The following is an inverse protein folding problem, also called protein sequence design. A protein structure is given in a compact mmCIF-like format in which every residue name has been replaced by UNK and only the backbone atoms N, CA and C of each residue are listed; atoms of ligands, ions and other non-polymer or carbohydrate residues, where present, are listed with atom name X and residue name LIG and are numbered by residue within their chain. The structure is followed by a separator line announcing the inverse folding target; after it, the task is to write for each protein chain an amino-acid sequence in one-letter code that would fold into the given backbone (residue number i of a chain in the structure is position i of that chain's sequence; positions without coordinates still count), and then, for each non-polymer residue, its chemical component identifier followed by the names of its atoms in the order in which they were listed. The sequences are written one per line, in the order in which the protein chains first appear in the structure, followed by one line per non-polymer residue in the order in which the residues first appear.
data_IF_339645501951
#
_entry.id   IF_339645501951
#
_cell.length_a   1.000
_cell.length_b   1.000
_cell.length_c   1.000
_cell.angle_alpha   90.00
_cell.angle_beta   90.00
_cell.angle_gamma   90.00
#
_symmetry.space_group_name_H-M   'P 1'
#
loop_
_entity.id
_entity.type
_entity.pdbx_description
1 polymer ?
#
# COMPACT_ATOMS: atom_id res chain seq x y z
N UNK A 1 -1.15 -14.58 21.71
CA UNK A 1 -1.21 -15.61 21.50
C UNK A 1 -0.55 -16.45 20.48
N UNK A 2 -1.02 -15.72 19.32
CA UNK A 2 -0.25 -15.96 18.26
C UNK A 2 1.06 -15.07 17.77
N UNK A 3 1.37 -14.56 18.51
CA UNK A 3 2.54 -13.67 18.71
C UNK A 3 2.51 -12.39 17.37
N UNK A 4 1.24 -12.19 16.92
CA UNK A 4 0.78 -11.03 15.85
C UNK A 4 0.76 -10.10 16.46
N UNK A 5 1.19 -8.55 16.32
CA UNK A 5 1.11 -7.33 16.34
C UNK A 5 -0.47 -6.69 15.73
N UNK A 6 -1.19 -6.68 16.06
CA UNK A 6 -2.66 -6.46 15.92
C UNK A 6 -2.71 -4.94 14.79
N UNK A 7 -3.17 -5.00 13.78
CA UNK A 7 -3.67 -4.13 12.66
C UNK A 7 -4.57 -3.04 12.84
N UNK A 8 -5.85 -3.46 13.62
CA UNK A 8 -6.89 -2.47 13.47
C UNK A 8 -7.53 -2.84 14.95
N UNK A 9 -6.84 -3.01 16.40
CA UNK A 9 -7.62 -2.96 17.63
C UNK A 9 -8.88 -2.26 17.58
N UNK A 10 -9.71 -3.56 17.93
CA UNK A 10 -11.08 -3.26 18.42
C UNK A 10 -11.28 -3.54 20.06
N UNK A 11 -12.57 -3.07 20.46
CA UNK A 11 -12.84 -3.81 21.93
C UNK A 11 -12.94 -5.23 21.75
N UNK A 12 -13.03 -6.19 20.68
CA UNK A 12 -13.50 -7.52 20.96
C UNK A 12 -12.52 -7.75 19.92
N UNK A 13 -11.16 -7.77 19.84
CA UNK A 13 -10.20 -8.00 19.41
C UNK A 13 -9.87 -7.31 17.90
N UNK A 14 -8.99 -7.71 17.38
CA UNK A 14 -8.06 -7.45 15.84
C UNK A 14 -8.88 -7.33 14.52
N UNK A 15 -9.21 -6.07 14.10
CA UNK A 15 -10.53 -6.26 12.91
C UNK A 15 -9.38 -7.11 11.68
N UNK A 16 -8.15 -7.01 11.68
CA UNK A 16 -7.53 -7.30 10.19
C UNK A 16 -7.57 -6.50 9.07
N UNK A 17 -8.56 -5.47 9.36
CA UNK A 17 -9.16 -4.80 8.02
C UNK A 17 -7.96 -3.55 7.67
N UNK A 18 -8.51 -3.43 6.22
CA UNK A 18 -7.05 -2.43 6.01
C UNK A 18 -5.99 -3.37 4.88
N UNK A 19 -5.43 -2.49 4.07
CA UNK A 19 -3.91 -3.14 3.66
C UNK A 19 -2.73 -3.35 5.25
N UNK A 20 -2.01 -3.85 4.57
CA UNK A 20 -0.93 -3.78 5.69
C UNK A 20 -0.14 -4.00 7.14
N UNK A 21 0.28 -3.62 7.81
CA UNK A 21 0.24 -3.30 9.34
C UNK A 21 1.22 -2.14 10.01
N UNK A 22 0.20 -1.29 9.50
CA UNK A 22 1.08 0.33 10.03
C UNK A 22 1.55 0.46 11.87
N UNK A 23 1.22 -0.56 12.43
CA UNK A 23 1.59 -0.53 13.71
C UNK A 23 3.50 -0.47 13.88
N UNK A 24 4.00 -0.81 12.47
CA UNK A 24 5.96 -0.80 12.13
C UNK A 24 5.81 1.27 11.95
N UNK A 25 4.95 1.64 11.74
CA UNK A 25 5.07 3.21 11.38
C UNK A 25 4.80 3.80 12.59
N UNK A 26 3.96 3.08 13.62
CA UNK A 26 4.22 4.28 14.91
C UNK A 26 5.12 3.78 15.37
N UNK A 27 5.76 2.53 15.48
CA UNK A 27 6.93 2.29 16.18
C UNK A 27 8.30 3.07 15.28
N UNK A 28 8.35 3.11 14.36
CA UNK A 28 9.29 3.76 13.76
C UNK A 28 9.49 5.18 13.95
N UNK A 29 7.85 5.97 14.08
CA UNK A 29 7.81 7.20 14.38
C UNK A 29 8.19 7.68 15.75
N UNK A 30 7.40 6.31 16.83
CA UNK A 30 8.51 6.58 18.14
C UNK A 30 9.65 6.46 18.20
N UNK A 31 9.94 5.50 17.69
CA UNK A 31 11.65 5.61 17.65
C UNK A 31 12.23 6.98 17.45
N UNK A 32 12.07 7.63 15.92
CA UNK A 32 12.54 8.63 15.88
C UNK A 32 12.06 10.03 16.29
N UNK A 33 10.84 9.98 16.94
CA UNK A 33 10.94 11.21 18.48
C UNK A 33 11.28 10.65 19.40
N UNK A 34 12.24 9.85 19.82
CA UNK A 34 12.36 9.53 21.26
C UNK A 34 11.83 9.24 22.06
N UNK A 35 11.30 8.68 22.00
CA UNK A 35 9.78 8.46 22.75
C UNK A 35 10.29 6.64 23.23
N UNK A 36 10.55 6.81 25.18
CA UNK A 36 11.06 5.42 25.34
C UNK A 36 9.68 4.18 24.92
N UNK A 37 10.31 2.94 24.79
CA UNK A 37 9.55 1.82 24.15
C UNK A 37 10.29 0.56 24.35
N UNK A 38 9.36 -0.79 24.27
CA UNK A 38 10.33 -1.99 24.13
C UNK A 38 10.20 -1.95 22.58
N UNK A 39 11.86 -1.37 22.04
CA UNK A 39 11.91 -1.33 20.81
C UNK A 39 12.19 -3.49 20.39
N UNK A 40 12.75 -3.75 21.35
CA UNK A 40 13.25 -5.07 20.75
C UNK A 40 11.79 -5.50 20.97
N UNK A 41 10.93 -5.82 21.96
CA UNK A 41 9.55 -6.27 21.72
C UNK A 41 8.75 -6.23 20.77
N UNK A 42 8.96 -4.93 20.40
CA UNK A 42 8.21 -4.12 19.05
C UNK A 42 8.96 -4.73 17.46
N UNK A 43 10.44 -4.98 17.57
CA UNK A 43 10.45 -5.44 16.41
C UNK A 43 10.60 -6.88 16.02
N UNK A 44 10.59 -7.62 17.46
CA UNK A 44 10.18 -9.29 17.17
C UNK A 44 8.97 -9.35 17.00
N UNK A 45 7.78 -8.57 17.60
CA UNK A 45 5.89 -8.82 17.50
C UNK A 45 6.19 -8.27 15.52
N UNK A 46 6.49 -7.37 15.69
CA UNK A 46 6.25 -6.73 14.05
C UNK A 46 6.35 -7.88 12.40
N UNK A 47 8.09 -8.17 12.99
CA UNK A 47 8.73 -8.78 11.91
C UNK A 47 8.33 -10.13 11.56
N UNK A 48 7.70 -11.09 13.04
CA UNK A 48 7.21 -12.01 12.87
C UNK A 48 5.83 -11.78 12.11
N UNK A 49 5.04 -10.51 12.50
CA UNK A 49 3.88 -10.84 12.02
C UNK A 49 4.11 -10.30 10.71
N UNK A 50 4.54 -9.55 9.96
CA UNK A 50 4.75 -9.49 8.82
C UNK A 50 5.03 -10.60 7.47
N UNK A 51 6.33 -11.47 8.38
CA UNK A 51 7.10 -12.53 7.88
C UNK A 51 5.98 -14.21 8.10
N UNK A 52 4.81 -14.23 9.24
CA UNK A 52 3.88 -15.34 8.76
C UNK A 52 2.46 -15.11 8.89
N UNK A 53 1.68 -13.64 9.30
CA UNK A 53 0.61 -13.49 9.17
C UNK A 53 0.46 -13.38 7.67
N UNK A 54 -1.12 -13.55 7.13
CA UNK A 54 -1.40 -13.17 5.74
C UNK A 54 -1.97 -11.88 5.56
N UNK A 55 -1.16 -10.99 4.34
CA UNK A 55 -2.01 -9.85 4.14
C UNK A 55 -2.98 -9.59 3.30
N UNK A 56 -3.76 -10.31 3.30
CA UNK A 56 -5.07 -10.97 2.44
C UNK A 56 -5.68 -9.55 3.61
N UNK A 57 -6.48 -8.70 3.03
CA UNK A 57 -7.09 -7.97 4.11
C UNK A 57 -8.70 -8.03 4.32
N UNK A 58 -8.73 -8.31 5.72
CA UNK A 58 -10.29 -9.12 6.25
C UNK A 58 -9.99 -10.16 6.86
N UNK A 59 -8.77 -10.61 6.58
CA UNK A 59 -8.44 -12.52 6.64
C UNK A 59 -7.65 -12.07 8.32
N UNK A 60 -7.81 -12.62 9.06
CA UNK A 60 -6.52 -12.86 10.13
C UNK A 60 -6.35 -14.28 9.87
N UNK A 61 -4.74 -14.68 10.13
CA UNK A 61 -4.76 -16.12 9.27
C UNK A 61 -3.31 -16.37 9.16
N UNK A 62 -2.19 -17.56 9.24
CA UNK A 62 -1.27 -17.95 8.65
C UNK A 62 -1.59 -17.65 7.11
N UNK A 63 0.00 -17.35 6.77
CA UNK A 63 0.46 -16.72 5.14
C UNK A 63 -0.49 -17.86 4.02
N UNK A 64 -0.61 -17.55 2.99
CA UNK A 64 -1.20 -18.50 1.94
C UNK A 64 -0.31 -18.37 0.97
N UNK A 65 -0.37 -18.68 -0.22
CA UNK A 65 -0.10 -19.40 -1.18
C UNK A 65 0.14 -17.86 -1.79
N UNK A 66 -0.34 -16.58 -1.63
CA UNK A 66 -0.70 -15.11 -2.54
C UNK A 66 0.61 -14.32 -1.45
N UNK A 67 0.35 -14.73 -0.04
CA UNK A 67 1.58 -13.77 0.64
C UNK A 67 3.00 -15.08 0.38
N UNK A 68 3.21 -16.03 0.31
CA UNK A 68 4.50 -16.95 -0.85
C UNK A 68 5.25 -16.32 -1.40
N UNK A 69 3.82 -15.96 -2.36
CA UNK A 69 4.45 -15.28 -4.01
C UNK A 69 5.05 -13.85 -3.62
N UNK A 70 4.35 -13.08 -3.06
CA UNK A 70 5.30 -11.80 -2.42
C UNK A 70 6.41 -11.76 -1.73
N UNK A 71 5.99 -12.74 -0.52
CA UNK A 71 7.57 -12.80 -0.25
C UNK A 71 8.65 -13.14 -1.52
N UNK A 72 8.42 -13.79 -2.29
CA UNK A 72 9.19 -14.41 -3.78
C UNK A 72 9.54 -13.58 -4.41
N UNK A 73 8.77 -12.82 -4.97
CA UNK A 73 8.57 -12.07 -5.80
C UNK A 73 8.60 -10.50 -5.85
N UNK A 74 7.97 -10.10 -4.67
CA UNK A 74 7.75 -8.89 -4.15
C UNK A 74 6.69 -8.01 -4.87
N UNK A 75 5.64 -8.66 -5.29
CA UNK A 75 4.15 -7.70 -5.43
C UNK A 75 3.55 -9.15 -5.18
N UNK A 76 2.20 -8.23 -4.31
CA UNK A 76 1.21 -8.88 -4.55
C UNK A 76 0.59 -9.63 -5.75
N UNK A 77 -0.13 -10.55 -6.23
CA UNK A 77 -0.33 -11.03 -7.62
C UNK A 77 -1.71 -10.29 -7.70
N UNK A 78 -2.27 -9.96 -8.78
CA UNK A 78 -3.80 -9.51 -9.39
C UNK A 78 -3.95 -10.55 -9.89
N UNK A 79 -5.59 -10.46 -10.45
CA UNK A 79 -6.08 -10.96 -11.41
C UNK A 79 -6.62 -10.29 -12.45
N UNK A 80 -6.81 -10.81 -13.52
CA UNK A 80 -7.55 -10.34 -14.64
C UNK A 80 -9.02 -9.91 -14.32
N UNK A 81 -9.48 -9.19 -15.41
CA UNK A 81 -10.92 -8.94 -14.53
C UNK A 81 -11.82 -10.34 -14.75
N UNK A 82 -11.43 -11.12 -15.86
CA UNK A 82 -12.51 -12.02 -16.27
C UNK A 82 -11.61 -13.19 -15.50
N UNK A 83 -10.80 -13.52 -14.73
CA UNK A 83 -10.54 -14.50 -13.80
C UNK A 83 -10.62 -14.60 -12.53
N UNK A 84 -11.17 -15.60 -12.24
CA UNK A 84 -12.03 -16.04 -11.16
C UNK A 84 -11.22 -15.86 -10.00
N UNK A 85 -11.73 -15.68 -8.59
CA UNK A 85 -10.53 -16.47 -7.55
C UNK A 85 -10.58 -17.46 -6.98
N UNK A 86 -9.69 -18.03 -6.65
CA UNK A 86 -9.35 -19.48 -6.40
C UNK A 86 -8.65 -19.52 -5.11
N UNK A 87 -8.26 -18.66 -4.27
CA UNK A 87 -7.92 -19.06 -3.19
C UNK A 87 -8.44 -18.61 -1.78
N UNK A 88 -8.40 -19.81 -0.88
CA UNK A 88 -9.53 -19.26 0.52
C UNK A 88 -8.89 -18.09 1.35
N UNK A 89 -10.02 -17.82 1.51
CA UNK A 89 -10.05 -16.83 2.28
C UNK A 89 -10.10 -15.19 1.74
N UNK A 90 -9.66 -14.64 0.50
CA UNK A 90 -9.60 -14.06 -0.55
C UNK A 90 -11.46 -13.34 -0.43
N UNK A 91 -11.90 -12.46 0.20
CA UNK A 91 -13.45 -11.74 -0.02
C UNK A 91 -13.86 -11.35 -1.44
N UNK A 92 -14.95 -11.63 -1.37
CA UNK A 92 -16.05 -11.28 -2.60
C UNK A 92 -15.87 -9.81 -2.40
N UNK A 93 -16.14 -9.19 -1.69
CA UNK A 93 -15.71 -7.75 -1.55
C UNK A 93 -14.68 -6.73 -1.51
N UNK A 94 -14.21 -7.50 -0.37
CA UNK A 94 -12.40 -6.98 0.06
C UNK A 94 -11.85 -7.10 -0.77
N UNK A 95 -11.87 -8.04 -1.58
CA UNK A 95 -10.87 -8.70 -2.66
C UNK A 95 -9.36 -9.23 -2.27
N UNK A 96 -8.26 -8.85 -3.36
CA UNK A 96 -6.83 -9.01 -3.24
C UNK A 96 -6.10 -7.28 -3.11
N UNK A 97 -6.79 -6.54 -3.28
CA UNK A 97 -5.87 -5.17 -3.06
C UNK A 97 -4.28 -5.34 -3.28
N UNK A 98 -4.51 -5.51 -4.55
CA UNK A 98 -3.03 -6.28 -4.85
C UNK A 98 -1.77 -5.16 -5.07
N UNK A 99 -2.53 -3.90 -5.45
CA UNK A 99 -1.44 -2.70 -5.64
C UNK A 99 -1.23 -2.34 -4.31
N UNK A 100 -2.45 -1.95 -3.10
CA UNK A 100 -2.19 -1.28 -1.93
C UNK A 100 -1.66 -1.69 -1.10
N UNK A 101 -1.79 -3.51 -1.07
CA UNK A 101 -1.05 -4.23 -0.04
C UNK A 101 0.50 -4.10 -0.57
N UNK A 102 1.07 -4.12 -1.48
CA UNK A 102 2.06 -4.60 -2.01
C UNK A 102 3.05 -3.26 -1.74
N UNK A 103 1.55 -1.93 -1.44
CA UNK A 103 2.71 -0.56 -1.15
C UNK A 103 2.71 -0.57 -0.19
N UNK A 104 2.03 -0.62 0.64
CA UNK A 104 1.62 -0.52 2.47
C UNK A 104 3.26 -1.97 2.74
N UNK A 105 2.81 -3.11 2.51
CA UNK A 105 4.26 -3.65 3.20
C UNK A 105 5.88 -2.98 2.52
N UNK A 106 5.75 -2.37 1.68
CA UNK A 106 7.26 -1.74 1.47
C UNK A 106 7.45 -0.61 2.07
N UNK A 107 6.21 -0.18 2.90
CA UNK A 107 6.30 1.07 3.69
C UNK A 107 6.65 0.50 5.25
N UNK A 108 5.88 -0.81 5.47
CA UNK A 108 6.10 -1.58 6.60
C UNK A 108 7.85 -2.21 6.74
N UNK A 109 7.75 -2.37 5.98
CA UNK A 109 9.47 -3.36 5.58
C UNK A 109 10.41 -2.04 5.64
N UNK A 110 10.43 -0.80 5.64
CA UNK A 110 11.29 0.34 5.58
C UNK A 110 11.07 0.49 7.20
N UNK A 111 9.90 0.57 7.82
CA UNK A 111 9.67 0.87 9.25
C UNK A 111 10.00 -0.19 10.24
N UNK A 112 9.94 -1.34 9.84
CA UNK A 112 10.94 -2.69 10.28
C UNK A 112 12.46 -2.61 10.34
N UNK A 113 13.19 -1.72 9.29
CA UNK A 113 14.01 -1.98 9.12
C UNK A 113 14.80 -0.43 9.80
N UNK A 114 14.36 0.36 10.47
CA UNK A 114 14.80 1.12 11.15
C UNK A 114 14.66 0.59 12.19
N UNK A 115 13.90 -0.18 13.18
CA UNK A 115 14.33 -1.07 14.23
C UNK A 115 15.06 -1.72 14.17
N UNK A 116 15.50 -2.66 12.95
CA UNK A 116 16.42 -3.31 13.26
C UNK A 116 17.42 -2.67 12.92
N UNK A 117 18.00 -1.67 12.19
CA UNK A 117 18.95 -0.58 12.21
C UNK A 117 19.57 -0.01 14.12
N UNK A 118 18.48 0.33 14.80
CA UNK A 118 18.51 0.70 16.31
C UNK A 118 19.05 -0.23 17.02
N UNK A 119 18.59 -1.42 16.82
CA UNK A 119 19.08 -2.96 17.43
C UNK A 119 20.40 -3.17 17.00
N UNK A 120 21.09 -2.62 16.12
CA UNK A 120 22.38 -3.19 15.36
C UNK A 120 22.22 -4.83 14.69
N UNK A 121 21.32 -5.27 14.11
CA UNK A 121 20.55 -5.94 13.44
C UNK A 121 20.91 -6.05 12.26
N UNK A 122 22.56 -5.88 12.05
CA UNK A 122 22.56 -5.61 10.35
C UNK A 122 21.56 -6.45 8.90
N UNK A 123 22.04 -7.78 9.70
CA UNK A 123 21.14 -8.18 8.43
C UNK A 123 19.88 -8.74 8.43
N UNK A 124 19.15 -8.74 9.38
CA UNK A 124 17.63 -7.64 9.15
C UNK A 124 17.63 -6.75 8.61
N UNK A 125 18.23 -5.48 8.99
CA UNK A 125 18.09 -4.36 8.27
C UNK A 125 18.34 -4.62 7.04
N UNK A 126 19.36 -4.78 6.78
CA UNK A 126 19.39 -5.03 5.35
C UNK A 126 18.39 -5.96 4.54
N UNK A 127 17.53 -6.82 4.79
CA UNK A 127 16.74 -8.01 4.34
C UNK A 127 15.63 -6.81 4.35
N UNK A 128 14.69 -6.39 5.27
CA UNK A 128 13.89 -5.48 5.25
C UNK A 128 14.00 -3.91 4.36
N UNK A 129 14.94 -3.52 4.24
CA UNK A 129 15.64 -2.66 3.56
C UNK A 129 15.36 -2.70 2.15
N UNK A 130 15.98 -4.02 1.49
CA UNK A 130 15.46 -4.60 0.10
C UNK A 130 14.57 -4.31 0.02
N UNK A 131 13.65 -5.01 0.47
CA UNK A 131 12.17 -5.07 0.57
C UNK A 131 11.17 -3.94 0.74
N UNK A 132 11.60 -2.81 1.06
CA UNK A 132 11.08 -1.72 1.41
C UNK A 132 11.09 -0.96 -0.41
N UNK A 133 11.96 -1.24 -1.21
CA UNK A 133 11.90 -0.85 -2.70
C UNK A 133 11.22 -1.79 -3.56
N UNK A 134 10.25 -2.69 -3.45
CA UNK A 134 9.34 -3.39 -3.71
C UNK A 134 8.28 -3.02 -4.39
N UNK A 135 7.89 -1.97 -3.61
CA UNK A 135 6.67 -1.01 -4.78
C UNK A 135 7.42 -0.68 -6.34
N UNK A 136 8.69 -0.54 -6.78
CA UNK A 136 9.27 -0.07 -7.88
C UNK A 136 9.10 -1.18 -9.28
N UNK A 137 8.29 -2.78 -8.45
CA UNK A 137 8.03 -3.58 -9.24
C UNK A 137 6.39 -3.76 -9.97
N UNK A 138 5.94 -1.95 -9.28
CA UNK A 138 4.41 -1.91 -9.77
C UNK A 138 4.57 -0.74 -10.57
N UNK A 139 5.91 -0.02 -10.92
CA UNK A 139 5.51 1.53 -11.28
C UNK A 139 5.74 1.13 -12.77
N UNK A 140 4.64 1.43 -13.24
CA UNK A 140 4.34 1.45 -14.99
C UNK A 140 5.15 2.85 -15.51
N UNK A 141 6.23 3.19 -15.92
CA UNK A 141 6.80 3.89 -16.43
C UNK A 141 6.12 4.75 -17.46
N UNK A 142 5.27 4.24 -18.58
CA UNK A 142 5.20 4.42 -19.62
C UNK A 142 3.81 5.40 -19.28
N UNK A 143 2.91 4.83 -17.95
CA UNK A 143 1.94 5.68 -17.84
C UNK A 143 1.64 6.26 -16.68
N UNK A 144 3.37 5.93 -15.60
CA UNK A 144 3.27 7.18 -14.29
C UNK A 144 2.12 6.25 -13.41
N UNK A 145 2.10 5.43 -13.29
CA UNK A 145 1.19 4.72 -12.27
C UNK A 145 1.54 3.64 -11.71
N UNK A 146 1.30 3.38 -10.03
CA UNK A 146 1.73 2.02 -9.82
C UNK A 146 0.13 0.80 -10.28
N UNK A 147 0.88 0.00 -11.15
CA UNK A 147 -0.05 -0.89 -11.55
C UNK A 147 -0.27 -2.18 -11.49
N UNK A 148 -1.36 -2.70 -11.16
CA UNK A 148 -1.44 -4.34 -10.88
C UNK A 148 -0.81 -5.24 -11.75
N UNK A 149 -0.23 -6.07 -11.38
CA UNK A 149 0.65 -7.46 -12.21
C UNK A 149 0.05 -8.41 -11.89
N UNK A 150 0.09 -9.45 -12.78
CA UNK A 150 -0.21 -11.13 -12.63
C UNK A 150 0.62 -11.80 -12.08
N UNK A 151 0.43 -13.06 -12.11
CA UNK A 151 1.63 -14.20 -11.30
C UNK A 151 2.79 -14.40 -12.35
N UNK A 152 2.15 -13.91 -13.79
CA UNK A 152 3.56 -13.65 -14.92
C UNK A 152 4.40 -12.30 -14.30
N UNK A 153 4.40 -11.16 -14.14
CA UNK A 153 4.55 -10.01 -13.97
C UNK A 153 4.00 -9.25 -15.09
N UNK A 154 3.30 -9.92 -15.63
CA UNK A 154 2.34 -8.90 -17.19
C UNK A 154 1.47 -7.88 -16.10
N UNK A 155 1.38 -6.44 -16.45
CA UNK A 155 0.60 -5.79 -16.02
C UNK A 155 -0.94 -5.95 -16.50
N UNK A 156 -1.71 -5.66 -15.59
CA UNK A 156 -3.45 -5.78 -16.12
C UNK A 156 -4.10 -5.66 -17.04
N UNK A 157 -4.64 -5.78 -18.04
CA UNK A 157 -5.41 -4.87 -19.44
C UNK A 157 -6.35 -5.72 -19.62
N UNK A 158 -7.56 -4.68 -19.63
CA UNK A 158 -7.62 -3.10 -19.92
C UNK A 158 -7.46 -2.95 -18.33
N UNK A 159 -7.33 -1.66 -17.82
CA UNK A 159 -7.46 -1.48 -16.98
C UNK A 159 -7.57 0.69 -17.10
N UNK A 160 -8.63 0.60 -15.76
CA UNK A 160 -9.43 2.11 -16.01
C UNK A 160 -8.46 2.71 -14.36
N UNK A 161 -8.04 3.84 -14.67
CA UNK A 161 -7.08 4.21 -13.74
C UNK A 161 -7.91 5.52 -12.45
N UNK A 162 -8.98 5.34 -12.75
CA UNK A 162 -10.32 5.83 -11.77
C UNK A 162 -11.11 4.80 -11.39
N UNK A 163 -11.78 4.10 -11.90
CA UNK A 163 -12.73 2.91 -11.81
C UNK A 163 -12.09 1.34 -11.50
N UNK A 164 -11.13 1.46 -11.46
CA UNK A 164 -10.13 0.00 -10.51
C UNK A 164 -10.16 0.15 -9.03
N UNK A 165 -10.80 0.84 -8.48
CA UNK A 165 -10.66 1.06 -7.10
C UNK A 165 -12.09 1.57 -6.63
N UNK A 166 -11.80 1.41 -5.25
CA UNK A 166 -13.27 1.73 -4.20
C UNK A 166 -13.77 0.74 -4.12
N UNK A 167 -15.44 0.91 -3.71
CA UNK A 167 -16.20 -0.29 -3.31
C UNK A 167 -16.60 -0.90 -4.72
N UNK A 168 -16.40 -2.16 -4.79
CA UNK A 168 -16.96 -3.16 -5.95
C UNK A 168 -15.50 -3.31 -7.20
N UNK A 169 -14.42 -1.94 -7.16
CA UNK A 169 -13.81 -2.45 -7.47
C UNK A 169 -12.28 -2.76 -6.79
N UNK A 170 -11.68 -3.45 -5.56
CA UNK A 170 -10.86 -3.47 -4.46
C UNK A 170 -9.95 -4.83 -4.99
N UNK A 171 -10.17 -5.54 -5.97
CA UNK A 171 -9.44 -6.32 -6.73
C UNK A 171 -7.55 -5.62 -6.93
N UNK A 172 -7.49 -4.39 -6.72
CA UNK A 172 -6.59 -3.63 -7.06
C UNK A 172 -5.82 -2.42 -5.71
N UNK A 173 -6.79 -1.16 -5.53
CA UNK A 173 -6.88 -0.80 -4.56
C UNK A 173 -7.84 -0.67 -3.45
N UNK A 174 -7.39 -0.02 -2.44
CA UNK A 174 -8.55 0.10 -1.25
C UNK A 174 -9.55 0.79 -1.35
N UNK A 175 -9.70 1.90 -0.56
CA UNK A 175 -10.65 2.76 -0.74
C UNK A 175 -10.78 3.75 -2.16
N UNK A 176 -10.01 3.92 -2.59
CA UNK A 176 -9.43 4.91 -3.85
C UNK A 176 -9.00 4.02 -5.32
N UNK A 177 -8.90 5.53 -6.03
CA UNK A 177 -8.18 4.57 -6.96
C UNK A 177 -6.83 4.93 -7.57
N UNK A 178 -6.17 4.77 -8.69
CA UNK A 178 -4.92 4.85 -8.83
C UNK A 178 -4.03 6.12 -8.55
N UNK A 179 -5.06 7.31 -8.92
CA UNK A 179 -4.25 8.60 -8.99
C UNK A 179 -3.96 8.62 -7.22
N UNK A 180 -4.92 8.14 -6.35
CA UNK A 180 -4.60 8.61 -4.86
C UNK A 180 -2.68 7.56 -4.89
N UNK A 181 -3.44 6.85 -4.99
CA UNK A 181 -1.86 5.24 -4.44
C UNK A 181 -0.63 5.72 -5.60
N UNK A 182 -0.82 6.45 -6.89
CA UNK A 182 0.76 6.97 -6.86
C UNK A 182 1.49 7.40 -5.70
N UNK A 183 1.09 8.32 -4.98
CA UNK A 183 1.35 8.89 -3.61
C UNK A 183 1.92 8.13 -2.83
N UNK A 184 1.94 6.65 -2.37
CA UNK A 184 1.48 5.90 -1.31
C UNK A 184 2.87 5.35 -1.37
N UNK A 185 4.37 6.28 -1.43
CA UNK A 185 5.64 6.26 -1.14
C UNK A 185 6.06 6.87 0.19
N UNK A 186 5.13 6.73 1.16
CA UNK A 186 6.00 7.77 2.13
C UNK A 186 7.63 7.97 2.60
N UNK A 187 7.70 6.59 2.64
CA UNK A 187 9.59 6.35 2.74
C UNK A 187 10.46 6.62 2.45
N UNK A 188 10.33 6.99 0.98
CA UNK A 188 11.24 7.55 -0.43
C UNK A 188 10.76 8.46 -1.27
N UNK A 189 10.74 9.24 -0.95
CA UNK A 189 9.71 10.70 -1.64
C UNK A 189 10.91 10.69 -3.04
N UNK A 190 12.23 10.82 -2.79
CA UNK A 190 13.15 11.21 -3.59
C UNK A 190 13.17 10.26 -4.87
N UNK A 191 13.18 8.66 -4.08
CA UNK A 191 13.04 7.48 -5.02
C UNK A 191 11.67 7.58 -6.16
N UNK A 192 10.68 8.32 -5.51
CA UNK A 192 9.03 8.11 -6.34
C UNK A 192 9.70 9.24 -7.30
N UNK A 193 10.05 10.56 -6.76
CA UNK A 193 10.40 11.31 -7.68
C UNK A 193 11.37 10.91 -9.28
N UNK A 194 12.01 10.00 -8.65
CA UNK A 194 13.62 9.19 -9.54
C UNK A 194 12.44 8.58 -10.49
N UNK A 195 11.43 7.84 -10.05
CA UNK A 195 11.00 6.70 -11.25
C UNK A 195 10.09 7.36 -12.33
N UNK A 196 9.33 9.02 -11.95
CA UNK A 196 9.18 9.74 -12.48
C UNK A 196 10.25 10.33 -13.57
N UNK A 197 11.45 10.64 -13.83
CA UNK A 197 12.43 10.37 -14.65
C UNK A 197 13.07 12.20 -14.55
N UNK A 198 12.29 12.88 -13.68
CA UNK A 198 12.50 14.48 -13.10
C UNK A 198 11.76 15.13 -12.04
N UNK A 199 12.05 15.74 -11.33
CA UNK A 199 11.24 16.96 -10.58
C UNK A 199 10.21 17.57 -11.37
N UNK A 200 10.20 17.97 -12.29
CA UNK A 200 9.79 18.14 -13.21
C UNK A 200 8.28 17.37 -13.99
N UNK A 201 8.75 16.35 -14.31
CA UNK A 201 7.76 15.23 -14.56
C UNK A 201 6.91 15.23 -13.51
N UNK A 202 7.44 14.65 -12.04
CA UNK A 202 6.81 14.44 -11.42
C UNK A 202 5.57 15.43 -10.31
N UNK A 203 6.11 16.72 -10.91
CA UNK A 203 5.01 17.98 -10.39
C UNK A 203 4.07 18.19 -11.66
N UNK A 204 4.02 17.75 -12.35
CA UNK A 204 3.66 17.46 -13.74
C UNK A 204 2.55 16.49 -13.61
N UNK A 205 2.61 16.20 -12.89
CA UNK A 205 1.81 14.13 -12.53
C UNK A 205 1.07 14.87 -11.27
N UNK A 206 1.63 15.54 -10.36
CA UNK A 206 0.75 16.01 -9.08
C UNK A 206 0.02 17.01 -9.22
N UNK A 207 0.22 18.38 -10.31
CA UNK A 207 -0.39 18.78 -10.93
C UNK A 207 -1.83 18.71 -11.70
N UNK A 208 -1.21 17.14 -12.27
CA UNK A 208 -2.69 16.76 -12.96
C UNK A 208 -3.74 16.53 -12.00
N UNK A 209 -3.36 15.45 -10.84
CA UNK A 209 -3.62 14.86 -10.31
C UNK A 209 -5.22 16.07 -9.60
N UNK A 210 -4.52 17.20 -9.44
CA UNK A 210 -5.87 18.18 -8.81
C UNK A 210 -6.89 19.22 -9.98
N UNK A 211 -6.71 18.81 -11.61
CA UNK A 211 -7.30 18.86 -12.58
C UNK A 211 -7.98 17.90 -13.19
N UNK A 212 -7.72 16.47 -12.79
CA UNK A 212 -8.11 15.27 -13.89
C UNK A 212 -9.44 15.13 -13.23
N UNK A 213 -10.34 14.83 -14.06
CA UNK A 213 -11.75 14.89 -14.18
C UNK A 213 -12.32 13.83 -13.48
N UNK A 214 -13.28 13.42 -13.86
CA UNK A 214 -14.06 12.16 -12.89
C UNK A 214 -14.25 11.72 -13.92
N UNK A 215 -14.39 11.32 -15.38
CA UNK A 215 -14.75 11.18 -16.59
C UNK A 215 -16.08 10.59 -16.69
N UNK A 216 -16.87 10.20 -15.85
CA UNK A 216 -17.92 9.83 -15.36
C UNK A 216 -19.09 11.27 -14.90
N UNK A 217 -20.12 10.91 -14.80
CA UNK A 217 -21.00 11.38 -14.07
C UNK A 217 -20.66 11.56 -12.57
N UNK A 218 -20.62 12.63 -11.55
CA UNK A 218 -20.79 12.76 -10.18
C UNK A 218 -21.45 11.45 -9.89
N UNK A 219 -22.72 10.80 -10.00
CA UNK A 219 -23.38 10.07 -9.39
C UNK A 219 -22.86 8.77 -9.67
N UNK A 220 -22.66 8.35 -10.70
CA UNK A 220 -21.75 7.03 -10.95
C UNK A 220 -19.91 7.12 -10.64
N UNK A 221 -19.58 8.12 -10.44
CA UNK A 221 -18.19 8.62 -9.20
C UNK A 221 -18.50 8.07 -7.71
N UNK A 222 -19.04 8.89 -7.20
CA UNK A 222 -19.38 8.34 -5.90
C UNK A 222 -20.35 6.93 -5.25
N UNK A 223 -21.00 6.36 -6.38
CA UNK A 223 -21.29 4.99 -6.07
C UNK A 223 -20.32 4.07 -6.05
N UNK A 224 -19.10 4.31 -6.37
CA UNK A 224 -17.81 3.46 -6.71
C UNK A 224 -17.16 4.05 -5.57
N UNK A 225 -16.51 5.16 -5.08
CA UNK A 225 -15.77 6.08 -4.37
C UNK A 225 -17.15 6.80 -3.83
N UNK A 226 -17.66 5.86 -2.79
CA UNK A 226 -18.33 6.55 -1.42
C UNK A 226 -17.69 7.66 -0.26
N UNK A 227 -16.33 7.56 -0.03
CA UNK A 227 -14.82 7.44 0.69
C UNK A 227 -14.54 8.82 0.30
N UNK A 228 -14.56 9.51 -1.10
CA UNK A 228 -14.47 10.41 -1.77
C UNK A 228 -15.04 11.41 -1.83
N UNK A 229 -14.43 12.57 -0.63
CA UNK A 229 -15.05 13.92 0.09
C UNK A 229 -14.39 14.80 -0.56
N UNK A 230 -14.39 15.72 -0.57
CA UNK A 230 -13.86 16.91 -0.89
C UNK A 230 -12.53 17.41 -2.22
N UNK A 231 -13.74 16.61 -3.27
CA UNK A 231 -12.57 16.26 -4.29
C UNK A 231 -12.45 17.48 -4.92
N UNK A 232 -11.08 17.65 -5.29
CA UNK A 232 -10.48 18.48 -6.10
C UNK A 232 -9.66 17.96 -7.21
N UNK A 233 -10.02 17.55 -8.49
CA UNK A 233 -10.04 16.85 -9.40
C UNK A 233 -9.75 15.59 -8.79
N UNK A 234 -8.90 14.28 -8.79
CA UNK A 234 -9.07 13.39 -8.52
C UNK A 234 -7.81 13.18 -7.01
N UNK A 235 -7.70 14.59 -6.57
CA UNK A 235 -7.02 14.66 -5.29
C UNK A 235 -8.83 14.20 -4.07
N UNK A 236 -8.29 13.72 -3.25
CA UNK A 236 -9.60 13.55 -2.38
C UNK A 236 -9.19 13.43 -1.00
N UNK A 237 -9.52 14.87 -0.45
CA UNK A 237 -8.95 15.22 1.03
C UNK A 237 -9.85 14.56 2.18
N UNK A 238 -10.84 14.55 2.05
CA UNK A 238 -12.16 13.32 3.00
C UNK A 238 -11.27 11.74 3.46
N UNK A 239 -10.06 11.13 2.38
CA UNK A 239 -9.85 10.19 2.75
C UNK A 239 -8.33 10.23 2.71
N UNK A 240 -7.74 9.38 4.06
CA UNK A 240 -7.09 9.18 4.67
C UNK A 240 -5.27 9.06 3.68
N UNK A 241 -5.46 7.91 3.04
CA UNK A 241 -4.45 8.10 1.72
C UNK A 241 -3.74 9.61 1.30
N UNK A 242 -5.05 10.09 1.29
CA UNK A 242 -4.47 11.25 0.29
C UNK A 242 -3.87 12.56 1.03
N UNK A 243 -3.46 12.64 2.30
CA UNK A 243 -3.20 14.13 3.48
C UNK A 243 -2.01 14.20 3.01
N UNK A 244 -0.77 13.22 2.98
CA UNK A 244 0.47 13.79 2.51
C UNK A 244 0.07 14.75 1.45
N UNK A 245 -0.27 14.37 0.65
CA UNK A 245 -0.01 14.78 -0.98
C UNK A 245 -0.21 16.03 -1.22
N UNK A 246 -0.71 16.92 -1.11
CA UNK A 246 -0.26 18.72 -0.89
C UNK A 246 1.40 19.08 -0.12
N UNK A 247 1.63 18.29 0.32
CA UNK A 247 3.19 18.67 1.08
C UNK A 247 4.31 18.03 0.11
N UNK A 248 3.81 16.86 -1.10
CA UNK A 248 4.98 16.49 -1.64
C UNK A 248 5.53 17.52 -2.75
N UNK A 249 4.74 18.71 -2.92
CA UNK A 249 5.64 19.98 -4.01
C UNK A 249 6.52 20.23 -3.07
N UNK A 250 7.08 19.74 -1.44
CA UNK A 250 8.08 20.55 -1.06
C UNK A 250 9.11 19.86 -1.41
N UNK A 251 9.02 18.81 -1.85
CA UNK A 251 10.10 17.22 -2.64
C UNK A 251 10.17 17.11 -3.51
N UNK A 252 9.97 18.71 -4.58
CA UNK A 252 10.38 17.79 -6.29
C UNK A 252 11.01 19.58 -6.42
#
# INVERSE_FOLDING_TARGET
QSGWVPTFPTVFGDAHCMNGNHAAAIFADALCKGIDFDVKGAFEGISHTVMTETMIPWLRGPKTELDDFYHQNGWFPALHPDEEETVAGVGDFEQRQAVAVSLAASYDDWCIAQLAKELGKKDEHNFFLQRSFNYRKLFNKETGFFHPKDAKGEFIQPFDYIFSGGIGARAYYDENNAWTYIWDVHHNIGDLVALFGSPERFTAKLDQLFVEGMQRSKWQYYAVHPDSSGNVGQYVMGNEPSFHIPYLYCSA
#
